data_IF_049253988863
#
_entry.id   IF_049253988863
#
_cell.length_a   1.000
_cell.length_b   1.000
_cell.length_c   1.000
_cell.angle_alpha   90.00
_cell.angle_beta   90.00
_cell.angle_gamma   90.00
#
_symmetry.space_group_name_H-M   'P 1'
#
loop_
_entity.id
_entity.type
_entity.pdbx_description
1 polymer ?
#
# COMPACT_ATOMS: atom_id res chain seq x y z
N UNK A 1 6.99 7.13 15.86
CA UNK A 1 5.91 6.43 15.26
C UNK A 1 5.68 4.79 15.11
N UNK A 2 6.55 4.51 14.56
CA UNK A 2 6.55 3.34 13.68
C UNK A 2 6.90 2.05 15.55
N UNK A 3 7.40 2.45 15.85
CA UNK A 3 7.56 1.58 17.11
C UNK A 3 5.95 1.72 17.89
N UNK A 4 5.31 2.64 18.06
CA UNK A 4 4.38 2.59 18.67
C UNK A 4 3.23 2.19 17.91
N UNK A 5 3.04 2.56 16.82
CA UNK A 5 2.07 1.43 15.68
C UNK A 5 1.81 0.03 15.71
N UNK A 6 3.74 -0.28 15.55
CA UNK A 6 4.16 -1.75 15.38
C UNK A 6 4.88 -2.02 16.61
N UNK A 7 5.24 -2.44 17.75
CA UNK A 7 5.57 -2.65 18.54
C UNK A 7 6.11 -4.05 18.24
N UNK A 8 7.39 -4.41 18.32
CA UNK A 8 8.00 -5.70 18.10
C UNK A 8 7.77 -6.28 17.01
N UNK A 9 7.95 -5.50 15.66
CA UNK A 9 8.34 -5.72 14.27
C UNK A 9 8.86 -6.80 13.99
N UNK A 10 9.89 -7.51 15.04
CA UNK A 10 11.47 -8.19 14.91
C UNK A 10 10.29 -9.51 15.04
N UNK A 11 9.45 -9.67 15.87
CA UNK A 11 8.79 -11.01 16.64
C UNK A 11 7.01 -11.07 15.81
N UNK A 12 7.50 -10.32 14.32
CA UNK A 12 5.61 -10.43 13.86
C UNK A 12 5.08 -11.40 13.64
N UNK A 13 5.91 -12.57 13.31
CA UNK A 13 4.83 -13.54 12.81
C UNK A 13 4.42 -14.39 14.56
N UNK A 14 4.84 -14.07 15.55
CA UNK A 14 4.08 -13.94 16.50
C UNK A 14 2.54 -13.93 17.20
N UNK A 15 2.46 -12.69 16.02
CA UNK A 15 1.01 -11.66 16.36
C UNK A 15 0.26 -12.36 15.24
N UNK A 16 -1.09 -12.27 15.89
CA UNK A 16 -1.88 -12.84 15.50
C UNK A 16 -2.58 -12.02 14.27
N UNK A 17 -2.80 -12.60 12.87
CA UNK A 17 -3.17 -11.21 11.86
C UNK A 17 -4.42 -10.16 12.46
N UNK A 18 -5.19 -10.84 13.20
CA UNK A 18 -6.31 -10.09 13.46
C UNK A 18 -4.96 -8.29 14.10
N UNK A 19 -3.97 -9.02 15.08
CA UNK A 19 -3.41 -7.56 15.45
C UNK A 19 -3.06 -6.83 14.40
N UNK A 20 -2.52 -7.52 12.85
CA UNK A 20 -2.13 -6.51 12.12
C UNK A 20 -3.32 -6.12 11.23
N UNK A 21 -4.25 -6.51 11.30
CA UNK A 21 -5.66 -5.91 10.47
C UNK A 21 -6.08 -4.41 11.04
N UNK A 22 -5.70 -4.20 12.41
CA UNK A 22 -6.36 -3.48 13.11
C UNK A 22 -5.50 -2.16 13.12
N UNK A 23 -4.41 -1.77 12.47
CA UNK A 23 -2.96 -1.23 12.72
C UNK A 23 -2.83 -0.51 11.19
N UNK A 24 -2.83 0.50 10.47
CA UNK A 24 -1.89 1.22 10.06
C UNK A 24 -1.38 2.54 10.25
N UNK A 25 -0.20 3.30 9.55
CA UNK A 25 0.33 4.52 9.33
C UNK A 25 -0.52 5.22 8.51
N UNK A 26 -1.19 6.46 8.00
CA UNK A 26 -1.22 6.53 7.05
C UNK A 26 -0.95 8.36 6.98
N UNK A 27 -0.51 8.33 5.59
CA UNK A 27 -0.21 9.61 5.16
C UNK A 27 -0.72 10.53 4.01
N UNK A 28 -0.40 12.13 3.58
CA UNK A 28 -0.95 12.23 2.73
C UNK A 28 -0.15 11.39 1.14
N UNK A 29 0.87 11.28 0.87
CA UNK A 29 1.79 11.69 -0.14
C UNK A 29 2.66 10.08 -0.17
N UNK A 30 2.18 9.00 -1.35
CA UNK A 30 2.91 8.04 -1.85
C UNK A 30 4.34 7.70 -1.90
N UNK A 31 5.02 9.00 -1.64
CA UNK A 31 6.60 8.79 -1.49
C UNK A 31 6.68 8.34 0.04
N UNK A 32 6.38 9.40 1.20
CA UNK A 32 6.24 9.05 2.46
C UNK A 32 5.37 7.61 2.66
N UNK A 33 4.29 7.22 2.44
CA UNK A 33 4.21 5.74 2.63
C UNK A 33 5.46 4.74 2.48
N UNK A 34 5.65 4.98 0.28
CA UNK A 34 6.72 4.09 0.23
C UNK A 34 8.31 3.70 1.03
N UNK A 35 8.70 5.51 1.80
CA UNK A 35 9.52 5.32 2.67
C UNK A 35 9.37 4.33 4.19
N UNK A 36 8.46 4.72 4.48
CA UNK A 36 7.75 4.22 5.81
C UNK A 36 7.75 2.70 5.76
N UNK A 37 7.16 2.12 4.21
CA UNK A 37 6.91 0.89 3.68
C UNK A 37 8.57 0.33 4.04
N UNK A 38 9.54 0.61 3.11
CA UNK A 38 11.04 0.16 3.27
C UNK A 38 11.50 0.33 4.66
N UNK A 39 11.21 0.98 5.33
CA UNK A 39 11.70 0.81 6.54
C UNK A 39 11.20 -0.03 7.63
N UNK A 40 10.09 -0.32 6.83
CA UNK A 40 9.01 -1.48 8.20
C UNK A 40 10.02 -2.67 7.86
N UNK A 41 9.91 -3.01 6.73
CA UNK A 41 10.08 -3.77 5.76
C UNK A 41 11.71 -4.29 5.61
N UNK A 42 12.69 -3.39 6.24
CA UNK A 42 14.10 -3.45 6.36
C UNK A 42 14.02 -4.30 8.02
N UNK A 43 13.07 -4.07 9.21
CA UNK A 43 12.73 -4.58 10.54
C UNK A 43 12.94 -6.20 10.58
N UNK A 44 11.32 -6.32 9.35
CA UNK A 44 10.25 -7.20 9.32
C UNK A 44 11.33 -8.63 9.28
N UNK A 45 11.33 -9.72 10.37
CA UNK A 45 11.97 -10.96 10.30
C UNK A 45 12.05 -11.62 8.74
N UNK A 46 12.62 -12.46 8.29
CA UNK A 46 12.00 -14.02 7.95
C UNK A 46 13.12 -13.56 6.18
N UNK A 47 13.35 -14.12 4.84
CA UNK A 47 13.67 -14.27 3.78
C UNK A 47 12.62 -13.22 2.62
N UNK A 48 13.79 -12.51 2.00
CA UNK A 48 13.37 -11.95 1.21
C UNK A 48 13.08 -12.63 -0.03
N UNK A 49 12.19 -12.64 -0.86
CA UNK A 49 11.48 -13.12 -1.94
C UNK A 49 11.18 -11.48 -2.85
N UNK A 50 12.59 -11.46 -4.20
CA UNK A 50 12.19 -10.77 -4.97
C UNK A 50 11.57 -10.54 -6.41
N UNK A 51 10.50 -10.40 -6.93
CA UNK A 51 10.21 -10.30 -7.92
C UNK A 51 10.04 -9.46 -8.93
N UNK A 52 10.47 -9.41 -10.10
CA UNK A 52 11.00 -8.86 -11.36
C UNK A 52 9.84 -9.20 -12.31
N UNK A 53 9.29 -7.88 -12.50
CA UNK A 53 8.67 -7.56 -13.48
C UNK A 53 8.65 -7.72 -15.07
N UNK A 54 7.50 -8.23 -16.10
CA UNK A 54 8.29 -8.23 -17.25
C UNK A 54 7.18 -7.22 -18.13
N UNK A 55 8.15 -6.14 -18.47
CA UNK A 55 7.75 -4.89 -18.88
C UNK A 55 7.97 -5.05 -20.43
N UNK A 56 6.70 -5.00 -21.08
CA UNK A 56 6.72 -4.59 -22.73
C UNK A 56 5.97 -3.56 -23.46
N UNK A 57 6.64 -2.51 -24.51
CA UNK A 57 5.48 -2.16 -25.02
C UNK A 57 4.47 -2.65 -25.77
N UNK A 58 3.15 -2.27 -25.84
CA UNK A 58 2.04 -2.77 -26.64
C UNK A 58 2.09 -2.74 -27.97
N UNK A 59 3.17 -1.58 -28.58
CA UNK A 59 2.98 -1.88 -30.02
C UNK A 59 5.06 -2.12 -30.03
N UNK A 60 5.24 -3.12 -31.09
CA UNK A 60 6.43 -3.89 -31.57
C UNK A 60 7.51 -2.31 -32.14
N UNK A 61 6.66 -1.64 -33.09
CA UNK A 61 7.60 -0.69 -33.18
C UNK A 61 7.53 0.39 -32.71
N UNK A 62 7.21 0.91 -31.23
CA UNK A 62 7.80 1.13 -30.35
C UNK A 62 8.53 0.45 -29.33
N UNK A 63 9.58 -0.40 -29.92
CA UNK A 63 10.47 -1.30 -29.35
C UNK A 63 11.62 -0.82 -29.18
N UNK A 64 11.83 -0.20 -30.33
CA UNK A 64 13.04 0.75 -30.84
C UNK A 64 13.30 1.87 -29.96
N UNK A 65 12.05 2.42 -29.52
CA UNK A 65 11.85 4.26 -28.80
C UNK A 65 12.19 4.01 -27.64
N UNK A 66 11.74 2.69 -27.21
CA UNK A 66 11.78 2.61 -25.25
C UNK A 66 12.77 1.47 -24.63
N UNK A 67 13.84 1.65 -24.59
CA UNK A 67 15.11 0.82 -23.67
C UNK A 67 14.38 -0.20 -22.75
N UNK A 68 14.60 -0.75 -22.51
CA UNK A 68 13.89 -2.12 -21.27
C UNK A 68 14.32 -1.39 -19.71
N UNK A 69 15.64 -0.73 -19.61
CA UNK A 69 15.49 0.28 -18.29
C UNK A 69 14.75 1.26 -18.20
N UNK A 70 14.35 1.75 -18.84
CA UNK A 70 13.68 2.88 -18.91
C UNK A 70 12.23 2.60 -18.95
N UNK A 71 11.87 1.85 -19.16
CA UNK A 71 10.21 0.84 -18.94
C UNK A 71 10.16 0.37 -17.29
N UNK A 72 11.71 -0.14 -16.98
CA UNK A 72 11.62 -0.89 -15.77
C UNK A 72 11.92 0.16 -14.39
N UNK A 73 12.26 1.43 -15.15
CA UNK A 73 12.31 2.82 -14.03
C UNK A 73 10.54 3.58 -13.93
N UNK A 74 9.85 2.98 -14.81
CA UNK A 74 9.10 3.50 -14.56
C UNK A 74 7.60 2.87 -13.48
N UNK A 75 8.04 3.87 -12.12
CA UNK A 75 7.28 3.88 -10.97
C UNK A 75 5.56 4.84 -11.00
N UNK A 76 4.37 4.50 -11.32
CA UNK A 76 3.41 5.09 -11.20
C UNK A 76 2.65 4.68 -9.57
N UNK A 77 1.62 5.13 -9.47
CA UNK A 77 0.91 5.01 -8.07
C UNK A 77 0.05 3.83 -8.30
N UNK A 78 -0.74 3.55 -9.84
CA UNK A 78 -1.27 2.50 -9.97
C UNK A 78 -1.04 1.14 -10.41
N UNK A 79 0.65 0.75 -10.43
CA UNK A 79 1.48 -0.12 -10.91
C UNK A 79 2.22 -0.83 -9.61
N UNK A 80 2.23 -1.80 -9.45
CA UNK A 80 3.40 -2.84 -8.17
C UNK A 80 4.99 -2.19 -9.25
N UNK A 81 5.89 -2.07 -8.67
CA UNK A 81 7.02 -1.49 -9.28
C UNK A 81 7.81 -2.65 -9.77
N UNK A 82 8.95 -2.51 -10.53
CA UNK A 82 9.48 -3.37 -11.15
C UNK A 82 10.44 -4.25 -10.39
N UNK A 83 10.62 -4.01 -9.65
CA UNK A 83 11.41 -5.18 -8.72
C UNK A 83 10.30 -4.94 -6.88
N UNK A 84 9.95 -6.10 -6.90
CA UNK A 84 8.90 -6.37 -5.84
C UNK A 84 9.48 -7.50 -5.03
N UNK A 85 9.41 -6.53 -3.70
CA UNK A 85 10.61 -7.35 -2.82
C UNK A 85 9.51 -7.75 -1.39
N UNK A 86 9.01 -9.28 -0.99
CA UNK A 86 8.10 -9.51 -0.52
C UNK A 86 8.62 -10.66 0.82
N UNK A 87 8.41 -10.16 1.96
CA UNK A 87 8.70 -11.41 3.13
C UNK A 87 7.14 -12.15 3.53
N UNK A 88 7.09 -13.13 4.12
CA UNK A 88 6.00 -14.66 4.17
C UNK A 88 5.38 -13.40 5.78
N UNK A 89 4.09 -13.18 6.46
CA UNK A 89 3.76 -12.37 7.58
C UNK A 89 3.67 -10.60 7.46
N UNK A 90 4.29 -10.18 5.84
CA UNK A 90 3.98 -9.05 5.88
C UNK A 90 2.49 -8.70 5.30
N UNK A 91 1.80 -7.84 5.34
CA UNK A 91 0.74 -6.93 5.03
C UNK A 91 0.67 -6.37 3.94
N UNK A 92 0.12 -7.00 3.19
CA UNK A 92 -0.27 -6.19 0.85
C UNK A 92 -1.14 -5.81 1.06
N UNK A 93 -1.68 -5.11 -0.11
CA UNK A 93 -2.65 -4.49 -0.54
C UNK A 93 -3.36 -4.69 -1.59
N UNK A 94 -4.42 -5.19 -2.58
CA UNK A 94 -4.84 -5.29 -3.69
C UNK A 94 -4.61 -4.31 -4.90
N UNK A 95 -3.84 -3.85 -5.84
CA UNK A 95 -4.04 -2.80 -6.20
C UNK A 95 -5.03 -2.36 -8.03
N UNK A 96 -5.49 -3.99 -7.72
CA UNK A 96 -6.68 -4.32 -9.26
C UNK A 96 -7.76 -5.31 -8.28
N UNK A 97 -9.05 -5.40 -9.37
CA UNK A 97 -10.06 -6.22 -8.89
C UNK A 97 -9.85 -7.37 -9.23
N UNK A 98 -9.57 -8.60 -8.39
CA UNK A 98 -9.57 -9.75 -9.08
C UNK A 98 -10.46 -10.79 -8.84
N UNK A 99 -11.40 -10.74 -8.10
CA UNK A 99 -12.66 -11.19 -7.82
C UNK A 99 -13.76 -10.16 -6.67
N UNK A 100 -14.30 -9.93 -7.20
CA UNK A 100 -15.17 -8.97 -6.46
C UNK A 100 -16.78 -9.89 -6.33
N UNK A 101 -16.93 -9.51 -5.05
CA UNK A 101 -16.92 -8.61 -3.76
C UNK A 101 -15.70 -8.49 -2.98
N UNK A 102 -14.82 -9.87 -3.36
CA UNK A 102 -13.83 -10.28 -2.06
C UNK A 102 -12.80 -9.90 -1.95
N UNK A 103 -12.25 -9.82 -3.53
CA UNK A 103 -10.58 -9.47 -3.66
C UNK A 103 -10.77 -8.63 -4.58
N UNK A 104 -10.83 -7.07 -4.08
CA UNK A 104 -11.11 -5.59 -4.77
C UNK A 104 -10.09 -4.91 -4.33
N UNK A 105 -9.65 -3.78 -4.97
CA UNK A 105 -8.58 -2.89 -4.85
C UNK A 105 -8.63 -2.35 -3.40
N UNK A 106 -7.79 -2.14 -2.83
CA UNK A 106 -7.49 -2.02 -1.48
C UNK A 106 -7.76 -3.02 -0.62
N UNK A 107 -8.51 -3.91 -0.56
CA UNK A 107 -8.15 -5.17 -0.10
C UNK A 107 -6.83 -5.85 0.57
N UNK A 108 -6.84 -5.65 2.09
CA UNK A 108 -5.78 -5.96 2.56
C UNK A 108 -5.48 -7.14 2.51
N UNK A 109 -4.18 -8.26 2.74
CA UNK A 109 -3.36 -9.46 2.86
C UNK A 109 -2.85 -9.59 3.57
N UNK A 110 -2.67 -10.53 4.47
CA UNK A 110 -1.50 -11.15 5.09
C UNK A 110 -0.48 -12.01 4.24
N UNK A 111 0.33 -12.30 4.22
CA UNK A 111 1.27 -13.29 3.12
C UNK A 111 1.12 -14.49 4.04
N UNK A 112 1.14 -15.74 3.37
CA UNK A 112 0.91 -16.94 3.80
C UNK A 112 2.19 -17.32 3.22
N UNK A 113 2.08 -17.80 2.10
CA UNK A 113 3.38 -18.32 1.30
C UNK A 113 3.56 -17.70 -0.23
N UNK A 114 4.93 -17.64 -0.20
CA UNK A 114 5.93 -16.64 -1.81
C UNK A 114 5.97 -17.68 -2.66
N UNK A 115 5.23 -18.67 -3.62
CA UNK A 115 5.74 -18.89 -5.10
C UNK A 115 6.13 -17.84 -5.96
N UNK A 116 6.73 -18.72 -6.88
CA UNK A 116 7.34 -18.74 -7.79
C UNK A 116 6.62 -17.42 -8.84
N UNK A 117 5.45 -18.17 -9.12
CA UNK A 117 4.04 -17.50 -10.15
C UNK A 117 2.54 -17.15 -9.13
N UNK A 118 2.61 -16.83 -7.61
CA UNK A 118 1.63 -16.95 -7.03
C UNK A 118 2.16 -16.66 -5.78
N UNK A 119 1.28 -15.93 -5.13
CA UNK A 119 1.39 -15.32 -3.67
C UNK A 119 -0.31 -15.69 -3.03
N UNK A 120 -0.54 -16.91 -1.57
CA UNK A 120 -1.30 -16.97 -0.92
C UNK A 120 -1.43 -16.40 0.12
N UNK A 121 -2.23 -15.83 0.04
CA UNK A 121 -2.22 -14.83 1.31
C UNK A 121 -3.90 -14.48 1.81
N UNK A 122 -4.03 -14.63 2.89
CA UNK A 122 -5.58 -14.24 3.92
C UNK A 122 -5.43 -12.97 3.70
N UNK A 123 -7.34 -13.05 3.51
CA UNK A 123 -8.01 -11.45 3.32
C UNK A 123 -7.88 -11.26 4.83
N UNK A 124 -7.09 -10.12 5.26
CA UNK A 124 -7.50 -9.15 6.65
C UNK A 124 -8.76 -8.20 6.79
N UNK A 125 -9.44 -7.74 5.83
CA UNK A 125 -10.50 -6.65 5.62
C UNK A 125 -11.20 -6.81 4.53
N UNK A 126 -12.45 -6.68 5.14
CA UNK A 126 -13.64 -6.55 4.17
C UNK A 126 -15.09 -7.69 4.61
N UNK A 127 -15.66 -8.32 3.63
CA UNK A 127 -16.75 -9.60 4.01
C UNK A 127 -15.89 -11.00 3.93
N UNK A 128 -14.87 -11.08 3.32
CA UNK A 128 -14.27 -12.64 3.10
C UNK A 128 -13.15 -12.61 4.00
N UNK A 129 -12.86 -11.67 5.46
CA UNK A 129 -11.93 -11.58 5.67
C UNK A 129 -11.55 -12.90 6.63
N UNK A 130 -11.04 -13.35 6.71
CA UNK A 130 -10.56 -15.19 6.97
C UNK A 130 -9.78 -15.99 6.15
N UNK A 131 -10.74 -15.89 5.03
CA UNK A 131 -10.59 -16.86 3.53
C UNK A 131 -8.98 -16.54 2.89
N UNK A 132 -8.21 -17.96 2.35
CA UNK A 132 -7.20 -17.57 1.63
C UNK A 132 -7.49 -17.44 -0.20
N UNK A 133 -6.32 -16.60 -0.10
CA UNK A 133 -6.76 -15.89 -1.74
C UNK A 133 -5.36 -16.45 -2.10
N UNK A 134 -5.54 -16.70 -3.75
CA UNK A 134 -4.92 -17.16 -4.57
C UNK A 134 -4.54 -15.92 -5.42
N UNK A 135 -3.05 -15.00 -5.71
CA UNK A 135 -3.01 -14.09 -6.09
C UNK A 135 -1.63 -14.34 -7.56
N UNK A 136 -2.13 -14.41 -8.64
CA UNK A 136 -1.37 -14.75 -9.69
C UNK A 136 -0.67 -13.14 -9.81
N UNK A 137 0.34 -13.30 -10.96
CA UNK A 137 0.82 -11.87 -11.61
C UNK A 137 -0.36 -11.63 -12.92
N UNK A 138 -0.89 -10.08 -13.35
CA UNK A 138 -1.51 -10.03 -14.07
C UNK A 138 -0.80 -8.92 -14.76
N UNK A 139 -0.96 -8.89 -16.18
CA UNK A 139 -0.33 -7.75 -17.14
C UNK A 139 -1.20 -6.41 -16.66
N UNK A 140 -0.87 -5.43 -16.53
CA UNK A 140 -1.51 -3.76 -15.96
C UNK A 140 -0.56 -3.04 -17.12
N UNK A 141 -1.87 -2.15 -17.43
CA UNK A 141 -1.28 -0.64 -18.38
C UNK A 141 -1.40 0.10 -17.78
N UNK A 142 -0.61 1.12 -17.43
CA UNK A 142 -1.03 2.21 -16.80
C UNK A 142 -1.77 3.07 -17.59
N UNK A 143 -2.70 3.85 -17.36
CA UNK A 143 -3.97 4.64 -18.03
C UNK A 143 -2.93 6.38 -18.49
N UNK A 144 -2.09 6.67 -17.27
CA UNK A 144 -1.64 8.04 -16.28
C UNK A 144 -0.36 8.46 -17.32
N UNK A 145 -0.12 7.73 -17.37
CA UNK A 145 1.22 7.94 -18.95
C UNK A 145 0.98 8.11 -20.14
N UNK A 146 1.78 8.66 -21.26
CA UNK A 146 1.74 9.12 -22.26
C UNK A 146 2.55 7.94 -23.42
N UNK A 147 2.86 6.67 -22.12
CA UNK A 147 4.11 5.78 -22.78
C UNK A 147 3.10 4.36 -22.84
N UNK A 148 3.38 3.48 -24.53
CA UNK A 148 2.35 2.30 -24.47
C UNK A 148 2.97 1.23 -24.17
N UNK A 149 2.93 1.20 -22.66
CA UNK A 149 3.69 -0.37 -22.43
C UNK A 149 2.52 -1.11 -21.25
N UNK A 150 2.77 -2.33 -21.09
CA UNK A 150 2.41 -3.34 -20.32
C UNK A 150 3.64 -3.98 -19.25
N UNK A 151 2.84 -3.75 -17.81
CA UNK A 151 4.06 -4.58 -17.05
C UNK A 151 3.41 -6.25 -16.24
N UNK A 152 3.34 -6.80 -16.61
CA UNK A 152 3.40 -8.62 -15.93
C UNK A 152 3.77 -8.67 -14.73
N UNK A 153 3.05 -8.22 -13.54
CA UNK A 153 3.54 -8.67 -12.34
C UNK A 153 2.33 -8.97 -11.12
N UNK A 154 2.81 -9.12 -9.77
CA UNK A 154 1.92 -9.38 -8.82
C UNK A 154 1.00 -7.83 -8.74
N UNK A 155 -0.44 -7.96 -8.92
CA UNK A 155 -1.12 -6.78 -8.74
C UNK A 155 -1.05 -6.53 -7.02
N UNK A 156 -0.04 -6.14 -6.29
CA UNK A 156 0.18 -5.62 -4.85
C UNK A 156 1.04 -4.78 -4.46
N UNK A 157 0.81 -4.32 -3.13
CA UNK A 157 2.24 -3.22 -2.40
C UNK A 157 1.98 -3.60 -1.20
N UNK A 158 3.24 -3.01 -0.33
CA UNK A 158 3.05 -3.84 1.12
C UNK A 158 2.26 -2.47 1.43
N UNK A 159 1.24 -2.98 2.85
CA UNK A 159 0.39 -2.13 3.78
C UNK A 159 0.89 -2.14 5.13
N UNK A 160 2.09 -1.71 5.45
CA UNK A 160 2.35 -1.58 7.01
C UNK A 160 1.78 0.12 6.77
N UNK A 161 1.94 1.14 5.89
CA UNK A 161 1.74 2.42 5.87
C UNK A 161 1.19 2.04 4.28
N UNK A 162 -0.31 3.21 4.18
CA UNK A 162 -1.20 3.62 3.23
C UNK A 162 -1.27 5.26 2.98
N UNK A 163 -1.58 6.03 1.81
CA UNK A 163 -2.49 7.08 2.35
C UNK A 163 -3.31 7.44 2.13
N UNK A 164 -3.63 8.31 2.94
CA UNK A 164 -5.01 8.58 3.74
C UNK A 164 -6.00 8.26 2.89
N UNK A 165 -6.23 8.71 1.60
CA UNK A 165 -7.18 8.57 0.25
C UNK A 165 -7.37 7.23 0.64
N UNK A 166 -6.37 5.76 0.60
CA UNK A 166 -6.25 4.41 0.44
C UNK A 166 -6.88 4.50 1.42
N UNK A 167 -7.06 4.44 2.50
CA UNK A 167 -7.79 4.49 4.06
C UNK A 167 -9.25 4.81 4.15
N UNK A 168 -9.77 5.85 3.31
CA UNK A 168 -10.97 5.92 3.04
C UNK A 168 -11.64 4.95 3.19
N UNK A 169 -13.09 4.87 4.10
CA UNK A 169 -13.92 3.92 4.19
C UNK A 169 -13.40 2.70 4.85
N UNK A 170 -12.05 2.39 5.66
CA UNK A 170 -11.59 1.88 6.48
C UNK A 170 -11.53 2.32 8.04
N UNK A 171 -11.84 1.34 8.96
CA UNK A 171 -11.35 1.35 9.93
C UNK A 171 -10.56 0.58 11.10
N UNK A 172 -9.73 1.45 12.10
CA UNK A 172 -8.57 0.43 12.76
C UNK A 172 -8.50 1.04 13.81
N UNK A 173 -8.17 -0.10 14.99
CA UNK A 173 -7.90 0.39 16.32
C UNK A 173 -6.72 1.22 16.76
N UNK A 174 -6.02 1.22 15.98
CA UNK A 174 -4.54 2.49 16.37
C UNK A 174 -3.59 2.34 15.05
N UNK A 175 -3.87 3.79 14.53
CA UNK A 175 -3.66 4.63 13.80
C UNK A 175 -2.64 5.78 14.54
N UNK A 176 -0.78 5.74 13.19
CA UNK A 176 -0.39 6.63 13.02
C UNK A 176 -0.81 7.51 11.86
N UNK A 177 -0.59 8.86 12.21
CA UNK A 177 -0.57 9.52 10.70
C UNK A 177 0.51 10.58 10.93
N UNK A 178 1.16 10.78 9.50
CA UNK A 178 2.34 11.28 9.38
C UNK A 178 1.82 12.20 8.78
N UNK A 179 1.85 13.47 8.93
CA UNK A 179 1.80 14.76 8.22
C UNK A 179 3.17 15.59 8.61
N UNK A 180 4.18 15.24 8.04
CA UNK A 180 5.78 15.43 7.94
C UNK A 180 5.27 16.41 6.53
N UNK A 181 4.80 15.86 5.49
CA UNK A 181 4.35 16.35 4.27
C UNK A 181 2.83 16.62 4.55
N UNK A 182 2.28 18.28 4.36
CA UNK A 182 1.08 18.20 4.56
C UNK A 182 -0.10 17.88 3.37
N UNK A 183 -1.45 18.14 4.18
CA UNK A 183 -2.23 17.16 3.32
C UNK A 183 -2.65 18.53 1.87
N UNK A 184 -3.08 18.15 1.08
CA UNK A 184 -3.27 18.82 -0.55
C UNK A 184 -4.38 19.07 -0.84
N UNK A 185 -5.51 18.53 -0.75
CA UNK A 185 -6.75 18.07 -0.56
C UNK A 185 -7.59 18.25 0.23
N UNK A 186 -9.30 18.99 -0.13
CA UNK A 186 -9.95 18.97 0.88
C UNK A 186 -10.26 17.71 1.56
N UNK A 187 -10.53 17.91 2.88
CA UNK A 187 -11.47 16.85 4.11
C UNK A 187 -10.47 15.73 4.49
N UNK A 188 -8.88 15.74 3.36
CA UNK A 188 -8.27 14.73 4.20
C UNK A 188 -7.39 14.16 5.12
N UNK A 189 -6.99 15.26 6.08
CA UNK A 189 -7.52 15.85 7.35
C UNK A 189 -8.47 14.90 8.49
N UNK A 190 -9.46 15.63 7.53
CA UNK A 190 -10.50 14.87 8.48
C UNK A 190 -10.44 13.64 8.14
N UNK A 191 -10.72 12.89 7.14
CA UNK A 191 -10.47 11.25 7.07
C UNK A 191 -9.15 11.04 7.44
N UNK A 192 -8.27 11.56 7.79
CA UNK A 192 -7.30 10.58 8.45
C UNK A 192 -7.32 10.67 9.89
N UNK A 193 -8.21 11.89 10.78
CA UNK A 193 -8.64 11.68 11.93
C UNK A 193 -9.84 10.74 12.17
N UNK A 194 -10.36 10.55 11.25
CA UNK A 194 -11.60 9.92 11.67
C UNK A 194 -11.29 8.15 11.08
N UNK A 195 -10.52 7.94 10.86
CA UNK A 195 -10.09 6.61 10.77
C UNK A 195 -9.90 5.42 12.23
N UNK A 196 -9.86 6.10 13.82
CA UNK A 196 -10.19 5.96 14.77
C UNK A 196 -11.28 5.90 15.87
N UNK A 197 -11.80 5.41 16.41
CA UNK A 197 -13.01 5.97 17.21
C UNK A 197 -12.53 6.69 18.75
N UNK A 198 -11.15 6.24 18.66
CA UNK A 198 -10.67 6.66 20.68
C UNK A 198 -9.07 7.40 20.09
N UNK A 199 -9.27 8.87 20.74
CA UNK A 199 -8.35 9.56 20.55
C UNK A 199 -6.84 9.14 21.43
N UNK A 200 -6.84 8.62 22.07
CA UNK A 200 -5.76 7.50 22.94
C UNK A 200 -4.95 6.77 22.10
N UNK A 201 -5.47 6.26 20.81
CA UNK A 201 -5.34 5.22 19.62
C UNK A 201 -4.91 5.76 18.71
N UNK A 202 -4.51 7.17 18.48
CA UNK A 202 -4.11 7.91 17.81
C UNK A 202 -2.38 8.39 17.69
N UNK A 203 -1.92 8.47 16.57
CA UNK A 203 -0.04 8.90 16.86
C UNK A 203 -0.17 9.82 15.95
N UNK A 204 -0.20 11.21 16.11
CA UNK A 204 0.33 11.98 15.04
C UNK A 204 1.73 12.74 14.75
N UNK A 205 2.39 12.30 13.85
CA UNK A 205 3.66 12.74 13.56
C UNK A 205 3.54 14.26 12.53
N UNK A 206 4.09 15.23 12.81
CA UNK A 206 4.11 16.85 12.95
C UNK A 206 5.14 16.90 12.23
N UNK A 207 5.27 17.93 11.30
CA UNK A 207 6.29 18.61 10.78
C UNK A 207 7.13 19.56 11.71
N UNK A 208 8.63 19.91 11.42
CA UNK A 208 9.02 20.59 12.92
C UNK A 208 8.78 21.84 13.32
N UNK A 209 7.56 22.68 12.66
CA UNK A 209 7.08 23.86 12.97
C UNK A 209 6.01 23.21 14.14
N UNK A 210 5.35 22.19 13.93
CA UNK A 210 4.14 21.29 15.04
C UNK A 210 2.94 22.06 14.52
N UNK A 211 2.21 21.96 13.23
CA UNK A 211 1.53 22.57 12.37
C UNK A 211 1.24 22.01 11.23
N UNK A 212 -0.07 21.68 10.60
CA UNK A 212 -0.42 21.33 9.79
C UNK A 212 -1.78 21.95 8.84
N UNK A 213 -1.46 22.00 7.70
CA UNK A 213 -2.71 23.02 7.23
C UNK A 213 -4.09 22.30 7.10
N UNK A 214 -5.22 22.69 7.18
CA UNK A 214 -6.59 21.78 6.75
C UNK A 214 -7.07 22.71 5.45
N UNK A 215 -6.62 21.97 4.68
CA UNK A 215 -6.83 22.37 3.34
C UNK A 215 -8.85 22.49 3.37
N UNK A 216 -9.81 23.25 2.94
CA UNK A 216 -11.09 23.48 2.83
C UNK A 216 -11.42 23.93 2.05
N UNK A 217 -12.40 23.24 0.96
CA UNK A 217 -13.23 24.30 -0.43
C UNK A 217 -14.36 24.48 -0.08
N UNK A 218 -14.74 25.53 0.27
CA UNK A 218 -15.84 26.46 1.02
C UNK A 218 -17.15 25.57 -0.25
N UNK A 219 -17.00 25.80 -1.30
CA UNK A 219 -17.97 25.32 -1.86
C UNK A 219 -18.39 23.57 -2.18
N UNK A 220 -17.45 22.70 -1.32
CA UNK A 220 -18.26 21.52 -1.47
C UNK A 220 -18.93 21.04 -0.19
N UNK A 221 -19.40 22.41 0.58
CA UNK A 221 -19.84 22.76 2.07
C UNK A 221 -21.48 23.48 1.92
N UNK A 222 -21.81 23.56 0.68
CA UNK A 222 -23.09 24.53 0.43
C UNK A 222 -24.14 23.49 -0.21
#
# INVERSE_FOLDING_TARGET
MIDAIYPDIENLHQNDFRWLCCRAIVSPRNETVKEINNLIMQKVPGEVKCYKSIDTVTNIEDAVHYPQEFLNSLNTAGLPPHELSLKVGTPIMLLRNLRPPNMCNGTRLLIKELKDNLIVAKIITGPAAGELAHIPRIPMIPTDLPIPFKRLQFPVKISFALTINKSQGQTFKLVGIDLRKECFTHGQLYVALSRVGAPDHQYILLPENNITSNVVYREALQ
#
